data_IF_300978761172
#
_entry.id   IF_300978761172
#
_cell.length_a   1.000
_cell.length_b   1.000
_cell.length_c   1.000
_cell.angle_alpha   90.00
_cell.angle_beta   90.00
_cell.angle_gamma   90.00
#
_symmetry.space_group_name_H-M   'P 1'
#
loop_
_entity.id
_entity.type
_entity.pdbx_description
1 polymer ?
#
# COMPACT_ATOMS: atom_id res chain seq x y z
N UNK A 1 8.15 20.94 -22.20
CA UNK A 1 7.89 19.68 -22.03
C UNK A 1 7.67 18.84 -20.55
N UNK A 2 6.34 19.25 -20.50
CA UNK A 2 5.79 18.18 -18.96
C UNK A 2 5.53 16.80 -18.97
N UNK A 3 6.49 16.33 -18.27
CA UNK A 3 6.96 14.68 -18.14
C UNK A 3 5.59 14.62 -17.32
N UNK A 4 4.44 13.89 -18.03
CA UNK A 4 3.73 13.04 -17.07
C UNK A 4 4.47 12.00 -16.15
N UNK A 5 4.52 12.05 -14.95
CA UNK A 5 5.28 11.49 -14.14
C UNK A 5 3.50 10.19 -13.86
N UNK A 6 4.46 8.85 -14.66
CA UNK A 6 3.91 7.56 -14.96
C UNK A 6 2.41 7.53 -13.84
N UNK A 7 1.61 6.76 -13.79
CA UNK A 7 0.72 6.02 -13.18
C UNK A 7 1.24 4.85 -12.46
N UNK A 8 1.06 5.00 -10.99
CA UNK A 8 1.70 3.74 -10.08
C UNK A 8 1.63 2.35 -10.47
N UNK A 9 2.69 1.47 -10.77
CA UNK A 9 2.50 0.07 -10.80
C UNK A 9 2.21 -1.08 -9.69
N UNK A 10 2.08 -2.02 -9.74
CA UNK A 10 1.92 -2.71 -8.66
C UNK A 10 2.04 -4.29 -8.61
N UNK A 11 2.60 -5.45 -7.91
CA UNK A 11 2.76 -6.53 -8.53
C UNK A 11 2.35 -7.17 -6.79
N UNK A 12 1.74 -7.83 -6.47
CA UNK A 12 1.50 -9.79 -5.69
C UNK A 12 3.14 -9.56 -5.25
N UNK A 13 3.32 -9.84 -3.87
CA UNK A 13 4.52 -9.72 -3.36
C UNK A 13 4.53 -10.51 -2.59
N UNK A 14 3.25 -11.36 -1.76
CA UNK A 14 3.12 -12.56 -1.17
C UNK A 14 3.45 -13.87 -1.80
N UNK A 15 2.31 -14.51 -1.24
CA UNK A 15 2.67 -16.09 -1.60
C UNK A 15 0.91 -16.44 -2.84
N UNK A 16 0.97 -17.55 -3.02
CA UNK A 16 -0.38 -17.99 -3.85
C UNK A 16 -1.39 -18.51 -2.39
N UNK A 17 -0.52 -18.70 -1.41
CA UNK A 17 -1.37 -19.51 -0.04
C UNK A 17 -1.89 -18.23 1.18
N UNK A 18 -1.60 -17.01 0.49
CA UNK A 18 -2.16 -15.52 0.67
C UNK A 18 -3.61 -15.76 1.33
N UNK A 19 -4.09 -15.59 2.49
CA UNK A 19 -5.35 -15.35 2.95
C UNK A 19 -6.31 -14.19 2.04
N UNK A 20 -5.56 -13.10 1.82
CA UNK A 20 -6.20 -12.26 0.93
C UNK A 20 -5.09 -12.32 -0.28
N UNK A 21 -6.47 -12.33 -1.52
CA UNK A 21 -6.06 -11.70 -2.83
C UNK A 21 -6.33 -10.82 -3.24
N UNK A 22 -5.50 -9.87 -3.40
CA UNK A 22 -5.30 -9.27 -3.51
C UNK A 22 -6.00 -8.47 -5.50
N UNK A 23 -6.85 -7.85 -5.27
CA UNK A 23 -6.96 -7.39 -7.14
C UNK A 23 -7.16 -5.71 -7.35
N UNK A 24 -6.58 -5.27 -6.49
CA UNK A 24 -6.30 -3.73 -7.06
C UNK A 24 -5.29 -2.96 -5.64
N UNK A 25 -4.76 -2.13 -6.37
CA UNK A 25 -3.82 -0.95 -5.73
C UNK A 25 -4.17 0.17 -6.23
N UNK A 26 -4.09 1.01 -5.57
CA UNK A 26 -4.52 2.42 -6.04
C UNK A 26 -3.96 3.56 -5.55
N UNK A 27 -3.34 4.83 -6.08
CA UNK A 27 -2.88 5.77 -5.23
C UNK A 27 -3.46 7.19 -5.46
N UNK A 28 -3.92 7.67 -4.39
CA UNK A 28 -4.67 9.18 -4.51
C UNK A 28 -3.88 10.67 -3.98
N UNK A 29 -3.30 10.89 -4.78
CA UNK A 29 -3.18 11.64 -6.05
C UNK A 29 -2.34 10.03 -6.55
N UNK A 30 -2.91 9.76 -7.80
CA UNK A 30 -1.71 9.21 -9.30
C UNK A 30 -0.97 10.06 -9.98
N UNK A 31 -0.12 10.45 -10.50
CA UNK A 31 0.95 10.00 -9.26
C UNK A 31 1.02 11.16 -8.24
N UNK A 32 1.41 10.20 -7.20
CA UNK A 32 1.34 10.79 -5.93
C UNK A 32 2.39 12.58 -6.32
N UNK A 33 2.15 13.32 -5.29
CA UNK A 33 2.66 14.82 -5.47
C UNK A 33 3.61 15.74 -4.39
N UNK A 34 4.97 15.82 -4.54
CA UNK A 34 5.63 16.28 -3.16
C UNK A 34 4.97 17.16 -2.84
N UNK A 35 5.03 17.57 -1.36
CA UNK A 35 4.63 18.46 -0.12
C UNK A 35 2.74 17.68 0.02
N UNK A 36 2.41 16.98 -0.80
CA UNK A 36 1.14 16.61 -0.65
C UNK A 36 1.17 14.86 0.03
N UNK A 37 0.11 14.64 0.78
CA UNK A 37 -0.30 13.44 1.58
C UNK A 37 -0.40 12.92 0.36
N UNK A 38 -0.72 11.71 -0.35
CA UNK A 38 -1.01 10.59 -1.07
C UNK A 38 -1.73 9.14 -0.12
N UNK A 39 -3.10 8.78 -0.65
CA UNK A 39 -3.99 7.67 0.35
C UNK A 39 -3.44 6.45 -0.89
N UNK A 40 -2.90 5.41 0.02
CA UNK A 40 -2.98 4.10 -0.72
C UNK A 40 -4.30 3.05 -0.79
N UNK A 41 -4.71 3.05 -1.47
CA UNK A 41 -6.43 1.47 -1.35
C UNK A 41 -5.37 0.11 -1.72
N UNK A 42 -5.73 -0.42 -1.14
CA UNK A 42 -5.70 -1.85 -1.54
C UNK A 42 -7.25 -2.36 -1.21
N UNK A 43 -7.57 -3.49 -2.66
CA UNK A 43 -8.83 -3.82 -2.71
C UNK A 43 -8.72 -5.60 -2.94
N UNK A 44 -9.47 -6.66 -2.39
CA UNK A 44 -9.12 -7.97 -2.50
C UNK A 44 -10.39 -8.62 -1.84
N UNK A 45 -10.15 -10.19 -2.04
CA UNK A 45 -10.69 -11.02 -1.40
C UNK A 45 -9.87 -11.36 -0.44
N UNK A 46 -10.82 -11.71 0.81
CA UNK A 46 -10.02 -12.61 2.56
C UNK A 46 -10.76 -13.75 1.90
N UNK A 47 -10.11 -14.85 2.38
CA UNK A 47 -10.56 -16.75 2.36
C UNK A 47 -10.91 -16.64 3.91
N UNK A 48 -10.31 -16.00 5.16
CA UNK A 48 -11.21 -16.53 6.44
C UNK A 48 -11.19 -15.30 7.28
N UNK A 49 -12.48 -15.58 7.79
CA UNK A 49 -12.59 -14.21 9.18
C UNK A 49 -11.57 -13.91 9.47
N UNK A 50 -11.40 -12.51 10.59
CA UNK A 50 -10.33 -12.39 11.10
C UNK A 50 -11.01 -11.24 11.93
N UNK A 51 -10.90 -10.70 13.42
CA UNK A 51 -11.08 -10.11 14.62
C UNK A 51 -10.48 -8.91 14.47
N UNK A 52 -9.57 -8.55 13.62
CA UNK A 52 -8.77 -7.32 13.52
C UNK A 52 -7.62 -7.49 12.62
N UNK A 53 -7.76 -6.79 12.11
CA UNK A 53 -6.03 -6.60 10.96
C UNK A 53 -5.74 -5.28 11.10
N UNK A 54 -4.55 -5.48 10.48
CA UNK A 54 -3.42 -3.62 10.17
C UNK A 54 -2.95 -3.88 8.73
N UNK A 55 -3.17 -2.57 8.05
CA UNK A 55 -2.89 -2.19 6.74
C UNK A 55 -1.18 -1.34 7.48
N UNK A 56 0.12 -1.50 6.99
CA UNK A 56 0.84 -1.39 7.24
C UNK A 56 1.40 -0.97 5.49
N UNK A 57 1.75 0.31 5.62
CA UNK A 57 1.90 0.64 4.22
C UNK A 57 3.59 1.77 4.40
N UNK A 58 4.54 1.35 3.94
CA UNK A 58 6.22 2.01 3.80
C UNK A 58 6.56 2.18 2.32
N UNK A 59 6.93 3.66 2.26
CA UNK A 59 7.57 3.95 1.14
C UNK A 59 8.81 4.52 1.26
N UNK A 60 9.55 4.11 0.21
CA UNK A 60 11.10 4.04 -0.07
C UNK A 60 11.53 4.99 -1.14
N UNK A 61 12.71 5.48 -1.12
CA UNK A 61 13.49 6.12 -2.08
C UNK A 61 14.76 5.38 -2.38
N UNK A 62 15.27 4.57 -3.07
CA UNK A 62 16.56 3.52 -3.02
C UNK A 62 16.24 2.72 -1.68
N UNK A 63 16.88 2.75 -0.61
CA UNK A 63 17.09 1.98 -0.09
C UNK A 63 16.30 2.52 1.66
N UNK A 64 16.10 3.83 1.52
CA UNK A 64 16.00 4.56 2.59
C UNK A 64 14.46 4.78 2.68
N UNK A 65 13.68 4.55 4.29
CA UNK A 65 12.46 4.69 4.13
C UNK A 65 12.30 6.16 4.24
N UNK A 66 11.36 6.44 3.42
CA UNK A 66 10.76 7.72 4.06
C UNK A 66 9.84 8.09 4.71
N UNK A 67 9.16 7.45 4.75
CA UNK A 67 7.37 7.28 5.96
C UNK A 67 7.03 5.76 5.81
N UNK A 68 6.27 5.89 6.88
CA UNK A 68 5.50 4.94 7.11
C UNK A 68 4.10 5.04 7.82
N UNK A 69 3.21 4.19 7.54
CA UNK A 69 1.78 3.95 7.79
C UNK A 69 1.29 3.05 8.58
N UNK A 70 0.45 2.64 9.75
CA UNK A 70 -0.20 1.68 10.25
C UNK A 70 -1.50 2.08 10.59
N UNK A 71 -2.56 1.15 9.89
CA UNK A 71 -4.15 1.48 10.14
C UNK A 71 -4.40 0.23 10.67
N UNK A 72 -5.03 0.57 11.57
CA UNK A 72 -5.72 -0.94 12.08
C UNK A 72 -7.42 -0.94 11.62
N UNK A 73 -7.33 -1.71 11.08
CA UNK A 73 -9.45 -2.46 10.83
C UNK A 73 -9.90 -3.84 11.77
N UNK A 74 -11.15 -2.99 11.45
CA UNK A 74 -12.08 -4.25 12.73
C UNK A 74 -12.50 -5.49 12.15
N UNK A 75 -12.95 -6.45 12.95
CA UNK A 75 -13.40 -7.55 12.44
C UNK A 75 -13.78 -8.06 11.35
N UNK A 76 -13.53 -8.56 10.42
CA UNK A 76 -13.81 -8.73 8.70
C UNK A 76 -13.97 -10.00 8.26
N UNK A 77 -15.32 -10.61 8.04
CA UNK A 77 -15.36 -11.93 7.40
C UNK A 77 -14.88 -12.45 6.25
N UNK A 78 -15.03 -13.36 5.42
CA UNK A 78 -14.74 -13.78 4.25
C UNK A 78 -15.57 -13.10 3.39
N UNK A 79 -14.95 -12.67 2.34
CA UNK A 79 -15.47 -11.91 0.88
C UNK A 79 -14.66 -10.80 1.07
N UNK A 80 -15.33 -9.42 0.11
CA UNK A 80 -14.45 -8.04 -0.49
C UNK A 80 -14.51 -7.57 0.57
N UNK A 81 -12.77 -6.88 0.70
CA UNK A 81 -12.60 -6.24 1.87
C UNK A 81 -11.64 -4.95 1.30
N UNK A 82 -11.15 -3.56 1.64
CA UNK A 82 -11.00 -2.56 1.58
C UNK A 82 -10.15 -1.82 2.60
N UNK A 83 -8.96 -1.36 2.65
CA UNK A 83 -7.98 -1.32 3.52
C UNK A 83 -7.24 0.16 2.71
N UNK A 84 -6.93 0.79 3.62
CA UNK A 84 -6.25 2.04 3.39
C UNK A 84 -5.04 2.67 4.17
N UNK A 85 -4.24 3.37 3.75
CA UNK A 85 -3.43 4.07 4.33
C UNK A 85 -2.48 5.20 3.70
N UNK A 86 -2.39 6.11 4.74
CA UNK A 86 -1.52 7.58 4.47
C UNK A 86 -0.41 7.75 4.29
N UNK A 87 0.25 8.21 3.51
CA UNK A 87 1.91 8.54 3.24
C UNK A 87 2.01 10.15 2.89
N UNK A 88 2.79 10.39 3.37
CA UNK A 88 3.20 12.33 3.40
C UNK A 88 4.32 12.00 2.75
N UNK A 89 4.52 13.02 1.38
CA UNK A 89 6.22 13.27 1.09
C UNK A 89 5.65 14.96 1.01
N UNK A 90 7.14 15.23 1.70
CA UNK A 90 7.38 16.40 2.11
C UNK A 90 7.86 17.26 1.20
N UNK A 91 7.99 18.58 1.29
CA UNK A 91 7.97 19.34 -0.29
C UNK A 91 9.38 19.06 -0.67
N UNK A 92 10.48 19.02 0.01
CA UNK A 92 12.04 18.67 -0.06
C UNK A 92 12.02 17.39 -0.81
N UNK A 93 11.16 16.25 -1.00
CA UNK A 93 11.31 14.89 -1.58
C UNK A 93 12.12 14.41 -3.02
N UNK A 94 13.06 14.07 -2.93
CA UNK A 94 13.65 14.31 -4.20
C UNK A 94 12.96 13.71 -5.18
N UNK A 95 13.60 14.16 -6.85
CA UNK A 95 12.55 13.08 -8.07
C UNK A 95 13.18 12.39 -8.12
N UNK A 96 12.69 10.94 -8.74
CA UNK A 96 12.95 9.96 -9.21
C UNK A 96 12.21 8.52 -8.85
N UNK A 97 12.41 7.44 -8.72
CA UNK A 97 11.57 6.13 -8.77
C UNK A 97 11.48 5.91 -6.98
N UNK A 98 10.55 5.97 -6.19
CA UNK A 98 10.18 5.56 -5.29
C UNK A 98 9.34 4.00 -5.05
N UNK A 99 9.71 3.46 -4.03
CA UNK A 99 9.04 2.09 -4.25
C UNK A 99 8.16 2.15 -2.89
N UNK A 100 7.20 1.08 -2.43
CA UNK A 100 6.31 1.45 -1.79
C UNK A 100 6.02 -0.41 -1.59
N UNK A 101 5.73 -0.06 -0.54
CA UNK A 101 5.77 -1.87 0.20
C UNK A 101 4.41 -1.95 1.11
N UNK A 102 3.39 -2.58 0.43
CA UNK A 102 1.75 -2.67 1.54
C UNK A 102 1.89 -3.94 2.26
N UNK A 103 1.45 -4.24 3.35
CA UNK A 103 1.93 -5.63 4.27
C UNK A 103 0.04 -5.38 4.70
N UNK A 104 -0.68 -6.51 5.07
CA UNK A 104 -1.56 -6.24 5.41
C UNK A 104 -2.03 -7.77 6.24
N UNK A 105 -2.02 -7.77 7.72
CA UNK A 105 -1.84 -8.15 8.99
C UNK A 105 -3.36 -9.00 9.20
N UNK A 106 -3.46 -9.64 10.10
CA UNK A 106 -4.09 -10.59 10.91
C UNK A 106 -4.28 -10.43 12.20
N UNK A 107 -5.13 -10.25 13.49
CA UNK A 107 -5.40 -10.51 14.74
C UNK A 107 -3.83 -10.84 15.72
N UNK A 108 -3.08 -11.62 15.09
CA UNK A 108 -1.95 -12.31 15.18
C UNK A 108 -0.44 -11.41 14.82
N UNK A 109 -0.40 -10.69 14.14
CA UNK A 109 0.45 -9.99 13.27
C UNK A 109 0.59 -11.08 12.00
N UNK A 110 0.00 -12.46 11.47
CA UNK A 110 -0.23 -13.00 10.98
C UNK A 110 -0.25 -12.10 9.32
N UNK A 111 0.71 -12.54 8.23
CA UNK A 111 0.49 -12.16 6.74
C UNK A 111 -0.73 -12.51 6.58
N UNK A 112 -1.49 -11.45 5.96
CA UNK A 112 -2.59 -11.73 5.10
C UNK A 112 -2.37 -11.64 3.68
N UNK A 113 -1.41 -10.69 3.42
CA UNK A 113 -1.08 -10.47 1.71
C UNK A 113 -0.01 -8.98 1.79
N UNK A 114 0.91 -9.56 0.73
CA UNK A 114 2.18 -8.05 0.61
C UNK A 114 2.04 -7.63 -0.85
N UNK A 115 2.14 -7.05 -0.89
CA UNK A 115 2.06 -5.69 -2.17
C UNK A 115 3.23 -4.88 -2.48
N UNK A 116 4.29 -5.28 -3.90
CA UNK A 116 4.68 -3.83 -4.07
C UNK A 116 4.53 -3.34 -5.32
N UNK A 117 4.63 -2.01 -4.45
CA UNK A 117 4.61 -0.89 -5.88
C UNK A 117 5.24 0.33 -6.64
N UNK A 118 5.15 0.86 -7.19
CA UNK A 118 5.98 1.94 -7.85
C UNK A 118 5.77 2.84 -7.95
N UNK A 119 6.18 4.42 -8.28
CA UNK A 119 5.69 5.66 -8.82
C UNK A 119 7.31 6.26 -9.16
N UNK A 120 7.23 7.43 -9.66
CA UNK A 120 7.79 8.34 -9.83
C UNK A 120 7.52 9.88 -10.03
N UNK A 121 8.21 10.67 -8.76
CA UNK A 121 8.30 12.05 -8.63
C UNK A 121 9.41 12.83 -9.89
#
# INVERSE_FOLDING_TARGET
MTTTAGEATWSNAGTDNDDLIVSSVTLDPNPPVKGKDFTVTLTGTLRKAITSGTIRTTVKFGMIKIDQDEKAFGATGPGPIGCQGSLSLGSGAPSGKYGLIVVVLDQNSAELAVVDASFSL
#
